data_IF_546757261219
#
_entry.id   IF_546757261219
#
_cell.length_a   1.000
_cell.length_b   1.000
_cell.length_c   1.000
_cell.angle_alpha   90.00
_cell.angle_beta   90.00
_cell.angle_gamma   90.00
#
_symmetry.space_group_name_H-M   'P 1'
#
loop_
_entity.id
_entity.type
_entity.pdbx_description
1 polymer ?
#
# COMPACT_ATOMS: atom_id res chain seq x y z
N UNK A 1 4.54 27.24 15.96
CA UNK A 1 5.36 27.34 15.89
C UNK A 1 5.49 26.91 13.93
N UNK A 2 6.51 27.83 13.26
CA UNK A 2 6.87 27.75 11.86
C UNK A 2 7.93 27.55 11.64
N UNK A 3 8.31 27.13 10.09
CA UNK A 3 9.63 27.15 9.94
C UNK A 3 10.85 26.64 10.52
N UNK A 4 10.72 25.67 11.56
CA UNK A 4 11.72 25.09 12.38
C UNK A 4 12.29 24.08 11.57
N UNK A 5 13.58 23.76 11.86
CA UNK A 5 14.45 22.55 11.37
C UNK A 5 15.31 21.73 12.06
N UNK A 6 14.76 20.96 12.42
CA UNK A 6 15.23 19.29 13.08
C UNK A 6 16.40 18.59 12.33
N UNK A 7 17.46 18.74 12.35
CA UNK A 7 18.44 18.05 11.72
C UNK A 7 19.52 17.06 12.71
N UNK A 8 19.90 15.88 12.51
CA UNK A 8 21.05 15.18 13.13
C UNK A 8 20.65 14.93 14.99
N UNK A 9 19.58 15.00 14.81
CA UNK A 9 19.09 14.26 16.24
C UNK A 9 18.75 12.63 16.53
N UNK A 10 19.56 12.96 17.52
CA UNK A 10 18.52 11.04 18.54
C UNK A 10 17.56 11.77 19.69
N UNK A 11 16.34 10.47 19.25
CA UNK A 11 15.25 11.02 20.10
C UNK A 11 15.23 9.55 20.58
N UNK A 12 14.97 9.31 22.12
CA UNK A 12 14.60 8.54 22.55
C UNK A 12 13.41 9.14 23.60
N UNK A 13 12.01 8.56 23.34
CA UNK A 13 10.58 8.84 23.91
C UNK A 13 9.72 8.50 23.02
N UNK A 14 8.34 8.43 24.10
CA UNK A 14 7.28 7.32 24.05
C UNK A 14 6.74 8.59 22.62
N UNK A 15 7.14 10.01 22.57
CA UNK A 15 6.60 10.75 21.75
C UNK A 15 7.60 11.82 21.12
N UNK A 16 8.16 11.26 20.09
CA UNK A 16 9.04 11.98 19.25
C UNK A 16 8.56 13.90 18.91
N UNK A 17 8.68 13.95 17.53
CA UNK A 17 8.05 15.24 17.15
C UNK A 17 7.11 15.82 17.30
N UNK A 18 5.81 16.40 18.06
CA UNK A 18 4.50 16.70 17.59
C UNK A 18 4.27 17.57 17.89
N UNK A 19 3.25 18.87 16.89
CA UNK A 19 3.09 20.03 16.84
C UNK A 19 1.67 20.39 17.39
N UNK A 20 1.42 19.69 18.45
CA UNK A 20 0.03 19.60 19.57
C UNK A 20 -1.61 18.72 18.89
N UNK A 21 -2.06 19.20 19.32
CA UNK A 21 -3.82 18.08 19.03
C UNK A 21 -4.45 19.09 18.37
N UNK A 22 -5.84 17.56 17.49
CA UNK A 22 -6.31 17.84 16.34
C UNK A 22 -6.95 19.29 15.97
N UNK A 23 -6.92 20.37 16.96
CA UNK A 23 -8.13 21.63 16.87
C UNK A 23 -6.82 22.46 17.59
N UNK A 24 -5.56 22.33 17.36
CA UNK A 24 -4.43 23.55 17.81
C UNK A 24 -4.15 24.27 16.84
N UNK A 25 -3.60 25.23 16.89
CA UNK A 25 -3.54 26.00 15.46
C UNK A 25 -2.52 25.67 14.49
N UNK A 26 -1.78 24.25 14.71
CA UNK A 26 -1.00 23.78 13.80
C UNK A 26 0.41 24.23 13.08
N UNK A 27 1.32 24.22 12.63
CA UNK A 27 3.10 24.22 12.11
C UNK A 27 3.00 24.23 10.76
N UNK A 28 3.49 24.87 10.46
CA UNK A 28 3.84 25.35 8.91
C UNK A 28 5.04 25.15 8.48
N UNK A 29 5.89 24.56 7.64
CA UNK A 29 7.17 24.57 7.29
C UNK A 29 8.09 24.13 8.08
N UNK A 30 8.13 22.52 8.68
CA UNK A 30 8.88 22.01 9.24
C UNK A 30 9.72 21.34 8.65
N UNK A 31 10.83 21.11 8.89
CA UNK A 31 12.03 19.97 8.38
C UNK A 31 12.38 19.10 9.44
N UNK A 32 12.53 17.77 9.50
CA UNK A 32 12.52 16.76 9.66
C UNK A 32 13.66 16.30 8.76
N UNK A 33 15.03 15.96 9.30
CA UNK A 33 15.99 15.33 8.44
C UNK A 33 16.69 14.67 9.08
N UNK A 34 17.62 13.64 8.49
CA UNK A 34 18.81 12.83 9.10
C UNK A 34 18.69 12.73 10.39
N UNK A 35 17.48 12.46 11.21
CA UNK A 35 17.27 12.52 12.89
C UNK A 35 16.58 10.78 13.03
N UNK A 36 17.38 10.29 14.09
CA UNK A 36 17.11 8.86 14.88
C UNK A 36 15.81 9.04 15.85
N UNK A 37 15.12 8.46 15.45
CA UNK A 37 14.07 7.97 16.49
C UNK A 37 13.83 6.38 16.83
N UNK A 38 14.15 6.35 18.39
CA UNK A 38 14.67 4.47 18.83
C UNK A 38 13.36 5.11 19.90
N UNK A 39 12.52 3.41 19.78
CA UNK A 39 11.65 2.53 20.43
C UNK A 39 10.28 3.75 20.75
N UNK A 40 10.07 4.40 19.96
CA UNK A 40 9.62 5.86 20.32
C UNK A 40 7.62 5.09 19.42
N UNK A 41 6.64 5.25 20.56
CA UNK A 41 5.31 5.37 19.97
C UNK A 41 5.00 5.97 18.88
N UNK A 42 4.63 7.02 18.95
CA UNK A 42 4.43 8.10 17.99
C UNK A 42 5.99 8.76 17.43
N UNK A 43 6.45 8.46 16.89
CA UNK A 43 7.64 9.10 16.14
C UNK A 43 7.44 10.81 15.70
N UNK A 44 6.77 10.96 14.58
CA UNK A 44 6.43 11.97 14.09
C UNK A 44 5.03 12.41 13.78
N UNK A 45 4.26 13.71 14.34
CA UNK A 45 2.61 13.99 14.19
C UNK A 45 3.12 15.42 13.89
N UNK A 46 2.12 15.78 12.90
CA UNK A 46 1.73 16.79 12.55
C UNK A 46 0.56 17.71 13.74
N UNK A 47 0.13 16.60 13.96
CA UNK A 47 -1.01 16.75 15.00
C UNK A 47 -2.05 17.58 15.21
N UNK A 48 -2.29 18.78 13.90
CA UNK A 48 -3.40 19.58 14.08
C UNK A 48 -3.93 19.81 11.99
N UNK A 49 -5.08 19.56 12.37
CA UNK A 49 -5.45 19.95 11.18
C UNK A 49 -5.37 21.11 10.20
N UNK A 50 -4.83 21.98 10.84
CA UNK A 50 -3.86 23.26 10.39
C UNK A 50 -2.53 23.45 9.78
N UNK A 51 -2.17 22.10 10.19
CA UNK A 51 -0.79 22.11 10.37
C UNK A 51 -0.25 21.76 8.32
N UNK A 52 0.53 21.99 7.66
CA UNK A 52 1.27 22.08 6.51
C UNK A 52 2.35 22.38 6.36
N UNK A 53 2.84 21.86 5.35
CA UNK A 53 4.07 22.09 4.02
C UNK A 53 5.37 21.38 5.13
N UNK A 54 5.34 20.07 5.66
CA UNK A 54 5.98 19.67 6.54
C UNK A 54 6.87 18.85 5.77
N UNK A 55 8.28 18.37 6.10
CA UNK A 55 9.09 17.60 5.03
C UNK A 55 9.79 16.91 5.99
N UNK A 56 9.66 15.28 5.89
CA UNK A 56 10.44 14.49 6.72
C UNK A 56 10.90 12.92 5.96
N UNK A 57 12.12 13.98 5.24
CA UNK A 57 13.23 13.10 4.79
C UNK A 57 14.26 12.81 5.99
N UNK A 58 15.10 11.88 5.41
CA UNK A 58 16.25 10.37 5.33
C UNK A 58 16.04 10.02 6.37
N UNK A 59 15.13 10.41 7.45
CA UNK A 59 15.27 9.27 9.45
C UNK A 59 15.46 8.16 8.82
N UNK A 60 15.78 7.83 10.21
CA UNK A 60 15.94 6.42 10.96
C UNK A 60 14.89 6.20 11.81
N UNK A 61 13.50 5.39 11.83
CA UNK A 61 12.54 5.66 12.88
C UNK A 61 12.52 4.45 13.06
N UNK A 62 12.29 3.80 14.10
CA UNK A 62 11.84 2.42 14.89
C UNK A 62 11.45 2.78 15.98
N UNK A 63 9.77 2.08 16.31
CA UNK A 63 8.99 1.97 17.08
C UNK A 63 9.54 1.33 18.16
N UNK A 64 8.68 0.86 19.28
CA UNK A 64 8.30 0.13 20.13
C UNK A 64 8.75 -1.72 19.88
N UNK A 65 9.95 -2.43 20.48
CA UNK A 65 10.03 -3.66 20.12
C UNK A 65 8.78 -4.84 20.17
N UNK A 66 7.56 -4.26 21.01
CA UNK A 66 6.17 -5.28 21.41
C UNK A 66 5.38 -4.75 19.95
N UNK A 67 5.66 -3.88 19.14
CA UNK A 67 4.81 -3.32 17.90
C UNK A 67 5.11 -3.94 16.80
N UNK A 68 5.41 -4.98 16.40
CA UNK A 68 5.81 -5.40 14.73
C UNK A 68 5.34 -6.87 14.43
N UNK A 69 5.52 -6.97 13.52
CA UNK A 69 5.05 -8.48 12.45
C UNK A 69 5.57 -9.40 13.19
N UNK A 70 5.10 -10.64 13.20
CA UNK A 70 3.85 -10.78 12.73
C UNK A 70 2.56 -10.56 13.59
N UNK A 71 3.01 -10.18 14.83
CA UNK A 71 1.88 -11.03 15.72
C UNK A 71 0.89 -9.19 15.85
N UNK A 72 0.19 -9.10 16.08
CA UNK A 72 -1.23 -8.39 15.65
C UNK A 72 -0.61 -7.58 17.81
N UNK A 73 -0.15 -6.69 17.57
CA UNK A 73 -0.02 -6.16 19.14
C UNK A 73 -1.32 -4.95 19.30
N UNK A 74 -1.56 -5.11 20.44
CA UNK A 74 -3.24 -4.29 21.11
C UNK A 74 -2.20 -2.84 21.19
N UNK A 75 -0.62 -2.34 21.22
CA UNK A 75 -0.17 -1.04 21.28
C UNK A 75 -0.59 -0.15 19.95
N UNK A 76 -0.90 0.63 20.30
CA UNK A 76 -1.42 1.75 19.06
C UNK A 76 -0.02 2.65 18.97
N UNK A 77 1.03 2.45 18.13
CA UNK A 77 1.91 2.79 17.47
C UNK A 77 2.40 3.72 15.76
N UNK A 78 2.69 4.63 15.97
CA UNK A 78 2.76 5.04 14.49
C UNK A 78 4.03 6.15 14.09
N UNK A 79 4.65 5.73 12.96
CA UNK A 79 6.04 5.86 13.13
C UNK A 79 5.89 8.03 12.27
N UNK A 80 4.97 8.10 11.09
CA UNK A 80 4.72 9.51 10.70
C UNK A 80 3.25 9.39 10.59
N UNK A 81 2.62 10.20 11.42
CA UNK A 81 1.55 10.47 11.41
C UNK A 81 1.14 11.87 11.06
N UNK A 82 0.37 12.30 9.91
CA UNK A 82 -0.45 13.87 9.91
C UNK A 82 -1.96 14.26 9.50
N UNK A 83 -1.70 15.17 9.74
CA UNK A 83 -3.02 15.78 9.92
C UNK A 83 -2.48 17.19 9.06
N UNK A 84 -3.72 17.62 7.89
CA UNK A 84 -3.46 18.34 7.34
C UNK A 84 -3.13 18.67 6.08
N UNK A 85 -1.93 19.47 5.50
CA UNK A 85 -1.79 19.38 3.60
C UNK A 85 -0.54 20.18 3.53
N UNK A 86 -0.15 19.55 2.57
CA UNK A 86 1.19 19.79 1.81
C UNK A 86 2.38 18.78 2.12
N UNK A 87 2.10 17.80 2.74
CA UNK A 87 3.02 17.20 3.75
C UNK A 87 4.21 16.62 2.61
N UNK A 88 5.50 16.38 2.88
CA UNK A 88 6.42 15.41 2.37
C UNK A 88 7.15 14.32 2.94
N UNK A 89 6.50 13.24 2.96
CA UNK A 89 7.76 12.29 3.80
C UNK A 89 8.43 10.89 2.57
N UNK A 90 10.17 11.21 2.66
CA UNK A 90 10.61 10.73 1.62
C UNK A 90 11.53 10.18 2.33
N UNK A 91 12.34 9.29 1.53
CA UNK A 91 13.84 8.01 2.11
C UNK A 91 13.40 8.12 3.44
N UNK A 92 12.69 7.69 4.13
CA UNK A 92 12.71 7.32 5.59
C UNK A 92 12.96 6.00 5.87
N UNK A 93 13.74 5.04 6.38
CA UNK A 93 13.21 3.84 6.73
C UNK A 93 12.62 4.20 8.26
N UNK A 94 11.14 2.98 8.45
CA UNK A 94 10.90 2.94 9.54
C UNK A 94 10.17 1.86 9.37
N UNK A 95 9.89 1.56 10.93
CA UNK A 95 9.75 -0.21 10.95
C UNK A 95 9.24 -0.28 12.76
N UNK A 96 8.76 -1.39 12.51
CA UNK A 96 8.12 -1.83 14.05
C UNK A 96 7.17 -1.10 14.76
N UNK A 97 5.90 -0.83 13.72
CA UNK A 97 4.89 0.21 14.20
C UNK A 97 3.58 -0.34 14.19
N UNK A 98 2.33 -0.10 14.46
CA UNK A 98 0.97 -0.38 14.13
C UNK A 98 1.04 0.02 12.48
N UNK A 99 1.05 1.44 12.22
CA UNK A 99 1.17 1.99 10.85
C UNK A 99 2.64 2.54 10.96
N UNK A 100 3.56 2.16 10.12
CA UNK A 100 5.07 2.85 9.41
C UNK A 100 4.34 4.50 9.07
N UNK A 101 3.24 4.94 8.29
CA UNK A 101 2.83 5.82 7.73
C UNK A 101 1.18 6.28 8.05
N UNK A 102 0.56 7.15 8.45
CA UNK A 102 -0.46 7.05 8.28
C UNK A 102 -0.99 8.77 8.09
N UNK A 103 -2.37 8.70 7.45
CA UNK A 103 -2.96 9.98 7.18
C UNK A 103 -4.22 10.09 8.44
N UNK A 104 -4.62 10.96 9.69
CA UNK A 104 -5.53 10.84 10.09
C UNK A 104 -6.68 11.81 9.82
N UNK A 105 -7.20 11.91 9.81
CA UNK A 105 -8.71 12.46 9.78
C UNK A 105 -9.77 12.08 9.60
N UNK A 106 -10.08 10.67 11.18
CA UNK A 106 -11.26 10.35 11.10
C UNK A 106 -12.55 10.95 10.92
N UNK A 107 -13.09 9.84 10.37
CA UNK A 107 -15.17 10.53 9.97
C UNK A 107 -15.33 11.04 8.74
N UNK A 108 -16.74 11.49 8.07
CA UNK A 108 -17.14 11.78 7.04
C UNK A 108 -16.17 13.73 6.21
N UNK A 109 -16.13 13.33 5.48
CA UNK A 109 -16.14 14.82 4.90
C UNK A 109 -16.97 15.64 5.94
N UNK A 110 -16.13 17.07 6.43
CA UNK A 110 -16.34 17.59 7.01
C UNK A 110 -17.12 18.87 5.89
N UNK A 111 -18.18 20.14 5.98
CA UNK A 111 -18.56 21.06 4.95
C UNK A 111 -16.89 21.70 4.80
N UNK A 112 -15.93 21.29 5.14
CA UNK A 112 -14.88 22.42 5.30
C UNK A 112 -13.81 21.38 4.84
N UNK A 113 -13.97 20.86 3.08
CA UNK A 113 -12.70 19.93 2.50
C UNK A 113 -11.42 20.59 2.72
N UNK A 114 -11.45 22.01 3.16
CA UNK A 114 -9.80 22.61 3.33
C UNK A 114 -9.41 21.90 4.93
N UNK A 115 -9.90 21.39 5.63
CA UNK A 115 -9.52 20.90 6.88
C UNK A 115 -9.00 19.22 6.84
N UNK A 116 -9.74 18.79 5.68
CA UNK A 116 -9.00 17.21 5.52
C UNK A 116 -7.43 17.04 4.29
N UNK A 117 -7.02 15.83 5.31
CA UNK A 117 -5.88 15.70 4.66
C UNK A 117 -5.79 15.77 3.13
N UNK A 118 -4.64 16.33 2.39
CA UNK A 118 -4.39 16.82 0.94
C UNK A 118 -3.11 17.00 0.74
N UNK A 119 -2.73 16.86 -0.60
CA UNK A 119 -1.54 17.15 -1.28
C UNK A 119 -0.58 16.68 -0.78
N UNK A 120 -0.26 15.52 -0.14
CA UNK A 120 0.73 14.73 0.38
C UNK A 120 1.78 13.73 -0.24
N UNK A 121 3.01 13.76 -0.27
CA UNK A 121 3.55 12.78 -0.90
C UNK A 121 4.24 12.09 0.28
N UNK A 122 4.18 10.00 -0.09
CA UNK A 122 5.10 9.04 0.26
C UNK A 122 5.98 8.93 -0.85
N UNK A 123 7.23 8.77 -0.86
CA UNK A 123 7.81 8.09 -1.61
C UNK A 123 9.22 8.07 -1.31
N UNK A 124 9.84 7.10 -1.76
CA UNK A 124 11.14 6.36 -1.61
C UNK A 124 11.47 5.75 -0.26
N UNK A 125 10.77 5.28 0.52
CA UNK A 125 10.33 5.00 1.81
C UNK A 125 10.99 3.89 2.21
N UNK A 126 11.60 3.11 2.39
CA UNK A 126 11.93 1.82 3.09
C UNK A 126 11.22 1.54 4.56
N UNK A 127 9.97 0.69 4.02
CA UNK A 127 8.80 0.59 5.83
C UNK A 127 8.88 -1.05 5.83
N UNK A 128 9.07 -1.36 6.76
CA UNK A 128 9.07 -3.06 7.52
C UNK A 128 8.56 -3.33 8.88
N UNK A 129 8.00 -4.15 9.03
CA UNK A 129 7.42 -4.77 10.29
C UNK A 129 5.95 -4.17 11.00
N UNK A 130 5.36 -3.98 10.16
CA UNK A 130 3.94 -3.40 10.44
C UNK A 130 3.41 -4.72 11.00
N UNK A 131 2.38 -4.34 12.33
CA UNK A 131 1.62 -4.96 12.88
C UNK A 131 0.23 -4.77 12.07
N UNK A 132 -0.21 -3.30 11.50
CA UNK A 132 -1.70 -3.28 10.98
C UNK A 132 -0.62 -2.93 9.41
N UNK A 133 -0.93 -1.08 9.02
CA UNK A 133 -0.67 -1.10 7.27
C UNK A 133 0.57 -0.63 7.47
N UNK A 134 1.26 -0.61 6.17
CA UNK A 134 2.49 0.50 6.08
C UNK A 134 2.28 1.39 6.16
N UNK A 135 0.97 1.81 4.76
CA UNK A 135 0.94 3.32 4.38
C UNK A 135 -0.99 3.15 4.70
N UNK A 136 -1.20 4.16 5.59
CA UNK A 136 -2.61 4.31 5.46
C UNK A 136 -3.01 5.53 5.01
N UNK A 137 -4.00 5.68 4.30
CA UNK A 137 -4.27 7.09 3.71
C UNK A 137 -5.92 7.00 3.65
N UNK A 138 -6.38 6.93 4.70
CA UNK A 138 -7.84 6.78 5.46
C UNK A 138 -8.56 7.77 5.10
N UNK A 139 -9.80 8.27 4.66
CA UNK A 139 -10.28 9.77 4.67
C UNK A 139 -9.59 10.72 4.22
N UNK A 140 -8.21 10.45 3.32
CA UNK A 140 -7.94 11.76 2.43
C UNK A 140 -8.87 12.71 1.49
N UNK A 141 -8.63 13.35 0.81
CA UNK A 141 -9.45 14.00 -0.33
C UNK A 141 -9.35 13.90 -1.36
N UNK A 142 -8.01 14.27 -1.28
CA UNK A 142 -7.15 14.49 -2.96
C UNK A 142 -6.26 14.86 -2.78
N UNK A 143 -5.43 14.43 -4.20
CA UNK A 143 -3.99 14.73 -4.69
C UNK A 143 -2.88 13.78 -3.71
N UNK A 144 -3.28 12.49 -3.02
CA UNK A 144 -2.36 11.94 -2.16
C UNK A 144 -1.37 11.10 -2.91
N UNK A 145 -0.16 11.03 -2.67
CA UNK A 145 0.48 10.60 -4.06
C UNK A 145 1.48 9.23 -3.09
N UNK A 146 1.26 7.94 -3.12
CA UNK A 146 2.17 6.88 -2.67
C UNK A 146 2.89 6.03 -3.48
N UNK A 147 4.40 6.87 -3.98
CA UNK A 147 5.18 6.01 -4.94
C UNK A 147 6.45 5.40 -5.11
N UNK A 148 6.63 4.88 -5.47
CA UNK A 148 8.24 4.12 -5.19
C UNK A 148 8.41 3.70 -4.16
N UNK A 149 7.31 3.68 -3.19
CA UNK A 149 8.24 2.75 -1.48
C UNK A 149 8.24 1.61 -1.54
N UNK A 150 8.82 1.50 -0.94
CA UNK A 150 9.49 -0.64 -0.55
C UNK A 150 8.67 -0.61 1.06
N UNK A 151 7.65 -1.44 0.76
CA UNK A 151 7.13 -2.40 1.96
C UNK A 151 7.44 -3.82 2.26
N UNK A 152 7.72 -4.36 3.16
CA UNK A 152 7.93 -5.53 3.73
C UNK A 152 7.47 -6.05 4.81
N UNK A 153 6.89 -7.03 5.16
CA UNK A 153 6.27 -7.54 6.85
C UNK A 153 5.60 -6.83 7.76
N UNK A 154 4.20 -6.83 6.78
CA UNK A 154 3.03 -6.35 7.86
C UNK A 154 1.70 -7.06 7.37
N UNK A 155 0.93 -7.08 8.60
CA UNK A 155 -0.30 -7.54 8.50
C UNK A 155 -1.15 -6.88 7.02
N UNK A 156 -1.14 -5.66 6.59
CA UNK A 156 -2.07 -5.11 5.42
C UNK A 156 -0.51 -4.14 5.11
N UNK A 157 -1.17 -4.20 3.29
CA UNK A 157 0.17 -3.12 3.00
C UNK A 157 -0.02 -1.80 2.73
N UNK A 158 -1.13 -1.09 1.62
CA UNK A 158 -1.50 -0.25 1.16
C UNK A 158 -2.99 0.36 1.48
N UNK A 159 -3.76 0.54 2.41
CA UNK A 159 -5.05 1.51 2.85
C UNK A 159 -5.57 2.58 2.04
N UNK A 160 -6.50 2.41 1.43
CA UNK A 160 -7.57 3.27 1.20
C UNK A 160 -9.07 3.22 1.45
N UNK A 161 -9.25 3.84 2.68
CA UNK A 161 -10.42 3.21 3.20
C UNK A 161 -11.27 4.33 4.24
N UNK A 162 -12.02 5.20 3.61
CA UNK A 162 -12.58 5.42 2.64
C UNK A 162 -11.42 6.43 1.84
N UNK A 163 -11.54 6.75 1.03
CA UNK A 163 -11.22 7.82 0.13
C UNK A 163 -12.18 9.56 -0.38
N UNK A 164 -12.14 10.20 -0.30
CA UNK A 164 -13.31 11.10 -1.20
C UNK A 164 -13.03 11.76 -1.82
N UNK A 165 -13.20 11.41 -3.05
CA UNK A 165 -13.17 11.68 -4.47
C UNK A 165 -11.73 11.96 -4.97
N UNK A 166 -10.37 11.67 -4.35
CA UNK A 166 -9.59 11.56 -5.17
C UNK A 166 -8.87 12.82 -6.16
N UNK A 167 -7.71 12.84 -6.54
CA UNK A 167 -7.10 11.28 -6.70
C UNK A 167 -6.41 10.80 -5.73
N UNK A 168 -6.06 9.60 -5.69
CA UNK A 168 -5.11 9.15 -4.00
C UNK A 168 -3.93 7.97 -5.65
N UNK A 169 -2.60 8.46 -5.45
CA UNK A 169 -1.82 7.62 -6.67
C UNK A 169 -1.16 6.71 -5.71
N UNK A 170 -1.56 5.29 -5.97
CA UNK A 170 -0.73 4.00 -5.77
C UNK A 170 0.58 3.73 -6.77
N UNK A 171 1.84 4.15 -7.06
CA UNK A 171 2.42 4.54 -8.25
C UNK A 171 3.73 3.81 -7.91
N UNK A 172 4.27 2.47 -8.63
CA UNK A 172 5.56 1.98 -8.18
C UNK A 172 5.87 1.75 -7.17
N UNK A 173 5.01 0.90 -6.23
CA UNK A 173 5.15 0.66 -4.82
C UNK A 173 5.69 -1.02 -5.09
N UNK A 174 7.01 -1.34 -4.35
CA UNK A 174 7.18 -2.67 -3.84
C UNK A 174 7.05 -3.17 -2.89
N UNK A 175 5.85 -4.47 -2.61
CA UNK A 175 5.08 -4.92 -1.46
C UNK A 175 5.43 -6.18 -1.80
N UNK A 176 6.30 -6.79 -0.28
CA UNK A 176 6.42 -8.08 -0.33
C UNK A 176 6.08 -8.57 1.22
N UNK A 177 5.47 -10.14 1.51
CA UNK A 177 5.28 -10.41 2.50
C UNK A 177 4.42 -9.53 3.75
N UNK A 178 3.46 -9.76 2.91
CA UNK A 178 2.22 -8.97 3.95
C UNK A 178 0.98 -10.07 4.45
N UNK A 179 0.38 -10.33 5.23
CA UNK A 179 -0.12 -11.80 5.48
C UNK A 179 -1.86 -11.29 5.82
N UNK A 180 -2.25 -10.28 5.24
CA UNK A 180 -3.75 -10.36 5.63
C UNK A 180 -3.67 -9.79 3.90
N UNK A 181 -4.35 -8.44 3.66
CA UNK A 181 -4.04 -7.79 2.42
C UNK A 181 -3.09 -6.86 1.74
N UNK A 182 -2.70 -6.71 0.74
CA UNK A 182 -1.69 -6.17 -0.11
C UNK A 182 -2.19 -4.69 -0.17
N UNK A 183 -3.69 -4.76 -1.02
CA UNK A 183 -4.73 -3.28 -0.80
C UNK A 183 -5.82 -3.94 0.14
N UNK A 184 -6.25 -2.63 0.12
CA UNK A 184 -6.98 -2.71 1.74
C UNK A 184 -8.09 -1.72 0.96
N UNK A 185 -8.72 -1.45 -0.27
CA UNK A 185 -9.65 -0.31 -0.59
C UNK A 185 -11.03 -0.84 -0.12
N UNK A 186 -11.32 0.00 0.99
CA UNK A 186 -12.60 -0.66 1.35
C UNK A 186 -13.81 0.92 1.66
N UNK A 187 -15.10 0.28 2.07
CA UNK A 187 -15.43 1.73 2.92
C UNK A 187 -15.61 2.73 1.80
N UNK A 188 -16.12 2.39 0.30
CA UNK A 188 -16.44 3.20 -0.83
C UNK A 188 -15.60 4.38 -1.44
N UNK A 189 -13.98 3.76 -1.33
CA UNK A 189 -13.41 4.58 -1.86
C UNK A 189 -13.73 5.39 -3.43
N UNK A 190 -13.26 6.60 -3.42
CA UNK A 190 -13.32 7.10 -4.70
C UNK A 190 -11.95 7.68 -5.19
N UNK A 191 -11.93 7.76 -6.71
CA UNK A 191 -11.15 8.65 -7.14
C UNK A 191 -9.36 7.68 -7.45
N UNK A 192 -9.14 6.72 -7.33
CA UNK A 192 -8.06 5.87 -7.07
C UNK A 192 -7.41 5.42 -8.11
N UNK A 193 -5.58 5.78 -8.53
CA UNK A 193 -5.23 5.50 -9.29
C UNK A 193 -3.85 4.21 -9.47
N UNK A 194 -4.14 3.05 -9.53
CA UNK A 194 -2.81 2.41 -9.02
C UNK A 194 -2.66 1.31 -10.27
N UNK A 195 -1.24 2.04 -10.05
CA UNK A 195 -0.12 1.61 -11.33
C UNK A 195 0.91 1.31 -10.73
N UNK A 196 1.49 0.27 -12.09
CA UNK A 196 3.22 -0.23 -11.85
C UNK A 196 3.24 -0.43 -10.54
N UNK A 197 2.15 -1.37 -10.10
CA UNK A 197 2.68 -1.69 -8.30
C UNK A 197 3.31 -3.47 -8.56
N UNK A 198 4.11 -3.85 -7.71
CA UNK A 198 4.20 -5.07 -7.76
C UNK A 198 3.87 -6.04 -6.10
N UNK A 199 2.91 -6.34 -5.91
CA UNK A 199 2.53 -6.75 -4.44
C UNK A 199 2.60 -8.13 -4.37
N UNK A 200 3.61 -8.72 -3.53
CA UNK A 200 3.51 -10.12 -3.30
C UNK A 200 2.87 -10.29 -1.46
N UNK A 201 1.92 -10.46 -1.62
CA UNK A 201 1.14 -11.71 -0.95
C UNK A 201 1.46 -13.15 -0.07
N UNK A 202 1.34 -13.00 1.17
CA UNK A 202 1.52 -14.53 1.89
C UNK A 202 0.40 -15.15 1.90
N UNK A 203 -0.84 -14.52 1.46
CA UNK A 203 -2.20 -14.96 1.41
C UNK A 203 -2.88 -14.38 0.17
N UNK A 204 -4.03 -13.32 0.68
CA UNK A 204 -4.62 -12.93 -0.72
C UNK A 204 -4.35 -11.34 -0.97
N UNK A 205 -4.10 -10.91 -2.05
CA UNK A 205 -3.34 -9.82 -2.71
C UNK A 205 -4.14 -8.43 -2.38
N UNK A 206 -5.23 -8.53 -2.69
CA UNK A 206 -6.10 -7.27 -1.89
C UNK A 206 -7.95 -7.82 -2.01
N UNK A 207 -8.62 -6.67 -1.51
CA UNK A 207 -9.86 -6.37 -1.52
C UNK A 207 -9.80 -4.77 -1.91
N UNK A 208 -11.23 -4.94 -2.52
CA UNK A 208 -11.18 -4.09 -3.34
C UNK A 208 -13.17 -4.03 -2.96
N UNK A 209 -13.66 -2.64 -2.34
CA UNK A 209 -14.83 -2.44 -1.53
C UNK A 209 -15.96 -1.39 -2.09
N UNK A 210 -16.75 -1.62 -3.10
CA UNK A 210 -17.31 -0.54 -3.85
C UNK A 210 -16.59 0.60 -4.25
N UNK A 211 -15.56 0.59 -5.11
CA UNK A 211 -14.77 1.15 -5.66
C UNK A 211 -15.26 2.00 -6.74
N UNK A 212 -14.84 3.41 -6.57
CA UNK A 212 -15.85 4.31 -7.64
C UNK A 212 -14.54 4.88 -8.56
N UNK A 213 -14.44 5.32 -9.46
CA UNK A 213 -13.59 6.05 -10.18
C UNK A 213 -12.52 5.84 -10.15
N UNK A 214 -11.48 4.39 -10.34
CA UNK A 214 -11.05 3.51 -9.86
C UNK A 214 -10.33 3.01 -11.39
N UNK A 215 -8.84 3.51 -11.27
CA UNK A 215 -8.11 2.77 -12.84
C UNK A 215 -6.51 2.05 -12.37
N UNK A 216 -7.00 0.99 -12.41
CA UNK A 216 -5.81 -0.09 -12.20
C UNK A 216 -5.26 -0.99 -13.33
N UNK A 217 -3.83 -0.58 -13.48
CA UNK A 217 -2.88 -0.54 -14.74
C UNK A 217 -1.56 -1.42 -14.16
N UNK A 218 -1.24 -2.22 -15.29
CA UNK A 218 0.44 -2.67 -15.08
C UNK A 218 0.71 -3.06 -14.13
N UNK A 219 -0.05 -3.56 -13.06
CA UNK A 219 0.22 -4.17 -11.78
C UNK A 219 0.73 -5.56 -11.94
N UNK A 220 1.61 -5.94 -11.10
CA UNK A 220 1.88 -7.36 -10.52
C UNK A 220 1.42 -7.71 -9.98
N UNK A 221 0.16 -8.48 -9.65
CA UNK A 221 -0.69 -9.18 -8.13
C UNK A 221 -0.21 -10.97 -7.99
N UNK A 222 0.53 -10.73 -7.05
CA UNK A 222 0.90 -12.09 -6.90
C UNK A 222 0.72 -12.90 -5.38
N UNK A 223 -0.63 -13.64 -4.90
CA UNK A 223 -0.72 -13.93 -3.68
C UNK A 223 -0.14 -15.18 -3.48
N UNK A 224 -0.26 -15.52 -2.22
CA UNK A 224 0.41 -16.72 -1.52
C UNK A 224 -0.41 -17.81 -1.22
N UNK A 225 -0.18 -18.43 -0.21
CA UNK A 225 -0.95 -19.32 0.63
C UNK A 225 -1.93 -19.20 0.92
N UNK A 226 -3.62 -18.67 0.63
CA UNK A 226 -4.43 -18.12 0.70
C UNK A 226 -4.96 -18.81 2.29
N UNK A 227 -5.34 -20.70 2.08
CA UNK A 227 -5.65 -21.53 2.92
C UNK A 227 -5.45 -20.95 4.31
N UNK A 228 -3.50 -20.66 4.28
CA UNK A 228 -3.29 -20.15 5.66
C UNK A 228 -3.79 -18.72 6.44
N UNK A 229 -4.65 -18.02 5.47
CA UNK A 229 -4.85 -16.95 5.98
C UNK A 229 -6.04 -16.89 7.15
N UNK A 230 -6.49 -18.55 7.19
CA UNK A 230 -7.87 -18.68 8.23
C UNK A 230 -7.26 -18.77 9.54
N UNK A 231 -5.65 -19.91 9.36
CA UNK A 231 -4.73 -19.72 10.23
C UNK A 231 -4.56 -18.52 11.08
N UNK A 232 -4.93 -17.22 10.84
CA UNK A 232 -4.36 -15.80 11.65
C UNK A 232 -5.85 -15.67 11.90
N UNK A 233 -6.95 -15.94 12.41
CA UNK A 233 -8.41 -15.74 12.77
C UNK A 233 -8.44 -16.75 14.05
N UNK A 234 -8.86 -16.49 15.20
CA UNK A 234 -8.58 -17.14 16.71
C UNK A 234 -9.96 -18.47 16.59
N UNK A 235 -10.90 -17.41 16.07
CA UNK A 235 -12.36 -18.51 16.00
C UNK A 235 -13.15 -19.01 14.98
N UNK A 236 -13.41 -19.99 15.05
CA UNK A 236 -14.19 -20.87 13.88
C UNK A 236 -15.13 -20.11 13.28
N UNK A 237 -16.29 -19.15 13.92
CA UNK A 237 -16.69 -18.20 13.43
C UNK A 237 -16.25 -17.00 12.11
N UNK A 238 -14.73 -16.29 13.08
CA UNK A 238 -14.57 -15.55 11.66
C UNK A 238 -13.73 -16.64 10.96
N UNK A 239 -13.34 -17.83 10.71
CA UNK A 239 -12.50 -18.28 9.75
C UNK A 239 -13.88 -18.61 8.54
N UNK A 240 -14.98 -19.39 9.36
CA UNK A 240 -16.19 -19.47 8.65
C UNK A 240 -16.78 -18.47 7.96
N UNK A 241 -16.42 -17.33 8.68
CA UNK A 241 -17.24 -15.79 7.53
C UNK A 241 -15.71 -15.25 6.55
N UNK A 242 -14.65 -15.95 6.87
CA UNK A 242 -13.91 -15.24 6.22
C UNK A 242 -13.24 -16.27 4.81
N UNK A 243 -13.90 -17.36 5.03
CA UNK A 243 -13.66 -19.07 3.91
C UNK A 243 -14.29 -18.36 2.99
N UNK A 244 -15.32 -17.66 2.56
CA UNK A 244 -16.50 -17.19 1.82
C UNK A 244 -15.76 -15.97 1.37
N UNK A 245 -14.70 -15.35 1.66
CA UNK A 245 -14.12 -14.16 0.89
C UNK A 245 -13.13 -14.29 0.57
N UNK A 246 -12.12 -15.39 0.50
CA UNK A 246 -10.94 -15.52 -0.52
C UNK A 246 -10.76 -15.71 -1.54
N UNK A 247 -9.94 -15.59 -2.05
CA UNK A 247 -9.72 -15.57 -3.82
C UNK A 247 -8.11 -14.94 -3.52
N UNK A 248 -7.98 -15.93 -4.94
CA UNK A 248 -5.73 -15.65 -4.51
C UNK A 248 -5.56 -14.39 -5.26
N UNK A 249 -6.36 -13.95 -6.27
CA UNK A 249 -6.08 -12.09 -6.64
C UNK A 249 -6.45 -11.27 -5.81
N UNK A 250 -7.87 -11.39 -5.94
CA UNK A 250 -8.48 -10.01 -5.54
C UNK A 250 -10.33 -10.59 -5.16
N UNK A 251 -10.44 -9.77 -4.02
CA UNK A 251 -11.83 -10.69 -3.41
C UNK A 251 -12.75 -8.90 -3.10
N UNK A 252 -13.94 -9.05 -3.09
CA UNK A 252 -14.82 -7.61 -2.50
C UNK A 252 -15.64 -7.27 -3.43
N UNK A 253 -15.88 -6.00 -3.75
CA UNK A 253 -17.18 -5.13 -3.98
C UNK A 253 -17.07 -5.00 -5.75
N UNK A 254 -17.93 -4.33 -6.02
CA UNK A 254 -18.29 -3.70 -7.18
C UNK A 254 -17.22 -2.33 -7.21
N UNK A 255 -16.57 -2.37 -8.25
CA UNK A 255 -15.83 -1.10 -9.04
C UNK A 255 -17.83 -0.30 -9.99
N UNK A 256 -17.68 0.54 -9.95
CA UNK A 256 -18.76 0.92 -11.13
C UNK A 256 -18.55 1.25 -12.40
N UNK A 257 -18.58 0.44 -13.03
CA UNK A 257 -18.19 -0.03 -14.58
C UNK A 257 -17.59 0.91 -15.06
N UNK A 258 -18.79 1.97 -14.94
CA UNK A 258 -18.77 3.22 -16.08
C UNK A 258 -17.86 4.62 -15.59
N UNK A 259 -17.11 4.08 -15.16
CA UNK A 259 -16.39 5.25 -14.28
C UNK A 259 -14.92 4.68 -13.76
N UNK A 260 -14.67 3.27 -14.06
CA UNK A 260 -13.89 2.36 -13.35
C UNK A 260 -13.42 1.70 -14.55
N UNK A 261 -11.61 1.54 -14.84
CA UNK A 261 -10.86 0.01 -15.62
C UNK A 261 -10.03 -0.11 -14.70
N UNK A 262 -10.03 -1.66 -15.59
CA UNK A 262 -9.24 -2.25 -15.13
C UNK A 262 -8.35 -3.16 -16.24
N UNK A 263 -6.99 -3.53 -16.81
CA UNK A 263 -6.33 -3.51 -17.79
C UNK A 263 -4.88 -3.97 -17.35
N UNK A 264 -4.08 -4.82 -18.13
CA UNK A 264 -3.02 -5.04 -18.37
C UNK A 264 -2.04 -5.29 -17.26
N UNK A 265 -2.83 -5.99 -16.44
CA UNK A 265 -2.36 -6.70 -14.46
C UNK A 265 -1.80 -7.80 -14.89
N UNK A 266 -0.93 -8.52 -14.30
CA UNK A 266 -0.66 -9.70 -13.73
C UNK A 266 -0.99 -10.25 -12.66
N UNK A 267 -1.12 -11.40 -13.01
CA UNK A 267 -1.96 -12.30 -11.29
C UNK A 267 -1.24 -13.51 -11.39
N UNK A 268 -1.12 -13.98 -10.17
CA UNK A 268 -0.79 -15.30 -9.70
C UNK A 268 -1.62 -16.57 -9.85
N UNK A 269 -2.21 -17.20 -10.18
CA UNK A 269 -3.66 -18.31 -10.38
C UNK A 269 -3.54 -18.87 -9.01
N UNK A 270 -2.33 -19.10 -8.14
CA UNK A 270 -1.89 -19.76 -6.95
C UNK A 270 -2.16 -21.27 -7.50
N UNK A 271 -2.37 -21.70 -6.17
CA UNK A 271 -2.00 -23.50 -6.12
C UNK A 271 -3.46 -24.43 -5.74
N UNK A 272 -3.86 -23.76 -5.17
CA UNK A 272 -5.71 -24.60 -4.88
C UNK A 272 -6.49 -24.53 -5.41
N UNK A 273 -6.68 -25.06 -6.44
CA UNK A 273 -7.84 -25.15 -7.69
C UNK A 273 -9.53 -24.71 -7.07
N UNK A 274 -9.64 -25.09 -5.50
CA UNK A 274 -10.79 -25.22 -4.93
C UNK A 274 -11.07 -23.69 -4.69
N UNK A 275 -10.21 -22.77 -4.58
CA UNK A 275 -9.88 -21.59 -4.46
C UNK A 275 -10.58 -20.50 -5.57
N UNK A 276 -11.26 -19.48 -5.24
CA UNK A 276 -12.13 -19.16 -6.74
C UNK A 276 -10.25 -18.23 -6.93
N UNK A 277 -10.13 -17.59 -8.54
CA UNK A 277 -9.08 -16.36 -8.95
C UNK A 277 -9.37 -15.32 -8.34
N UNK A 278 -10.47 -14.78 -8.85
CA UNK A 278 -11.38 -13.25 -8.43
C UNK A 278 -12.52 -13.88 -7.08
N UNK A 279 -12.94 -13.50 -6.35
CA UNK A 279 -14.23 -13.06 -5.81
C UNK A 279 -15.17 -12.07 -5.92
N UNK A 280 -15.73 -11.67 -6.73
CA UNK A 280 -16.12 -10.79 -7.37
C UNK A 280 -17.86 -10.26 -7.20
N UNK A 281 -18.07 -9.63 -6.88
CA UNK A 281 -19.22 -8.43 -6.96
C UNK A 281 -19.68 -7.64 -7.75
N UNK A 282 -20.89 -8.04 -8.28
CA UNK A 282 -21.16 -7.09 -9.04
C UNK A 282 -23.03 -7.19 -8.99
N UNK A 283 -23.44 -5.48 -8.06
CA UNK A 283 -24.57 -5.05 -7.50
C UNK A 283 -25.29 -6.28 -6.37
N UNK A 284 -26.20 -7.65 -6.74
CA UNK A 284 -26.33 -8.31 -5.67
C UNK A 284 -25.45 -9.59 -6.09
N UNK A 285 -25.37 -9.80 -7.14
CA UNK A 285 -24.54 -11.00 -7.53
C UNK A 285 -23.09 -10.79 -7.15
N UNK A 286 -22.93 -12.27 -6.45
CA UNK A 286 -21.46 -12.59 -6.40
C UNK A 286 -20.81 -14.05 -6.42
N UNK A 287 -20.27 -13.77 -7.62
CA UNK A 287 -19.30 -14.85 -8.42
C UNK A 287 -17.77 -15.56 -8.17
N UNK A 288 -17.34 -16.51 -8.27
CA UNK A 288 -16.21 -17.23 -7.75
C UNK A 288 -15.98 -17.82 -9.01
N UNK A 289 -14.98 -16.77 -9.33
CA UNK A 289 -14.46 -16.97 -10.98
C UNK A 289 -13.06 -17.24 -10.93
N UNK A 290 -13.18 -18.81 -11.34
CA UNK A 290 -11.91 -19.29 -11.38
C UNK A 290 -10.69 -19.02 -12.73
N UNK A 291 -11.25 -17.62 -14.00
CA UNK A 291 -9.55 -18.26 -14.67
C UNK A 291 -9.79 -16.42 -14.75
N UNK A 292 -8.63 -15.92 -15.57
CA UNK A 292 -9.03 -14.48 -16.42
C UNK A 292 -10.06 -14.80 -17.23
N UNK A 293 -10.15 -15.18 -18.19
CA UNK A 293 -11.37 -15.08 -19.30
C UNK A 293 -12.99 -15.24 -18.77
N UNK A 294 -12.96 -15.86 -17.64
CA UNK A 294 -14.31 -15.73 -16.37
C UNK A 294 -14.38 -14.29 -15.77
N UNK A 295 -13.38 -13.70 -15.53
CA UNK A 295 -13.47 -12.34 -15.00
C UNK A 295 -13.32 -11.09 -15.86
N UNK A 296 -12.61 -11.80 -17.13
CA UNK A 296 -12.96 -10.86 -18.26
C UNK A 296 -14.85 -11.21 -18.96
N UNK A 297 -15.07 -12.14 -19.07
CA UNK A 297 -16.66 -12.06 -19.35
C UNK A 297 -17.79 -12.29 -18.80
N UNK A 298 -17.45 -11.51 -17.04
CA UNK A 298 -18.30 -11.17 -16.35
C UNK A 298 -18.35 -9.53 -16.07
N UNK A 299 -16.72 -8.90 -15.88
CA UNK A 299 -16.35 -7.93 -15.90
C UNK A 299 -16.16 -6.66 -16.75
N UNK A 300 -15.43 -7.30 -18.09
CA UNK A 300 -15.55 -7.00 -19.64
C UNK A 300 -14.16 -5.95 -18.67
N UNK A 301 -13.71 -5.74 -17.77
CA UNK A 301 -11.66 -6.22 -17.22
C UNK A 301 -10.85 -6.77 -17.83
N UNK A 302 -9.69 -6.17 -18.19
CA UNK A 302 -8.49 -7.66 -17.93
C UNK A 302 -8.89 -8.23 -18.92
N UNK A 303 -8.46 -7.40 -20.32
CA UNK A 303 -8.64 -7.88 -21.64
C UNK A 303 -7.50 -8.15 -22.44
N UNK A 304 -6.12 -7.53 -21.76
CA UNK A 304 -5.00 -7.73 -21.77
C UNK A 304 -3.91 -8.25 -20.10
N UNK A 305 -5.04 -8.89 -19.48
CA UNK A 305 -4.43 -9.41 -18.13
C UNK A 305 -4.24 -10.96 -18.40
N UNK A 306 -2.18 -10.67 -17.87
CA UNK A 306 -1.54 -12.03 -17.85
C UNK A 306 -1.81 -12.68 -16.70
N UNK A 307 -1.64 -14.24 -16.99
CA UNK A 307 -1.46 -14.85 -15.50
C UNK A 307 0.68 -15.12 -15.72
N UNK A 308 0.82 -14.53 -14.64
CA UNK A 308 2.11 -14.84 -13.92
C UNK A 308 2.49 -15.93 -12.83
N UNK A 309 3.66 -16.06 -12.41
CA UNK A 309 4.25 -16.73 -11.35
C UNK A 309 5.20 -15.88 -10.57
N UNK A 310 5.75 -16.68 -9.30
CA UNK A 310 6.95 -15.67 -8.99
C UNK A 310 8.18 -16.41 -9.96
N UNK A 311 8.13 -17.00 -10.71
CA UNK A 311 9.22 -17.25 -11.80
C UNK A 311 9.64 -16.27 -12.77
N UNK A 312 8.99 -15.03 -13.07
CA UNK A 312 8.81 -13.73 -13.41
C UNK A 312 10.40 -12.62 -12.62
N UNK A 313 10.27 -13.41 -11.49
CA UNK A 313 11.53 -12.55 -10.93
C UNK A 313 12.74 -12.98 -11.32
N UNK A 314 13.81 -12.35 -10.84
CA UNK A 314 15.26 -13.02 -10.60
C UNK A 314 15.52 -13.72 -9.51
N UNK A 315 14.86 -13.12 -8.18
CA UNK A 315 14.84 -13.76 -7.11
C UNK A 315 13.69 -13.42 -5.71
N UNK A 316 12.44 -14.37 -6.15
CA UNK A 316 11.50 -14.26 -5.36
C UNK A 316 10.75 -15.66 -5.22
N UNK A 317 9.95 -15.85 -4.34
CA UNK A 317 9.06 -16.80 -3.97
C UNK A 317 8.02 -16.53 -3.10
N UNK A 318 6.69 -17.65 -2.83
CA UNK A 318 5.58 -17.22 -2.09
C UNK A 318 6.00 -17.13 -0.84
N UNK A 319 5.82 -15.48 -0.31
CA UNK A 319 5.82 -15.15 1.10
C UNK A 319 5.28 -16.22 2.10
N UNK A 320 5.61 -16.39 3.08
CA UNK A 320 4.92 -17.19 4.25
C UNK A 320 4.28 -16.70 5.09
N UNK A 321 3.80 -16.62 5.46
CA UNK A 321 2.70 -15.99 7.15
C UNK A 321 3.63 -16.70 7.83
N UNK A 322 3.90 -15.63 9.05
CA UNK A 322 4.66 -15.42 10.00
C UNK A 322 6.55 -15.51 9.68
N UNK A 323 6.76 -15.20 8.56
CA UNK A 323 8.32 -15.47 8.27
C UNK A 323 8.18 -13.90 8.26
N UNK A 324 9.60 -13.49 8.78
CA UNK A 324 10.25 -11.63 8.34
C UNK A 324 11.01 -11.79 7.27
N UNK A 325 10.84 -10.84 6.35
CA UNK A 325 11.91 -11.35 5.23
C UNK A 325 13.15 -10.00 5.57
N UNK A 326 14.09 -9.87 5.02
CA UNK A 326 15.14 -8.81 4.70
C UNK A 326 14.92 -8.33 3.19
N UNK A 327 15.91 -7.47 2.93
CA UNK A 327 15.81 -7.04 1.53
C UNK A 327 16.58 -8.05 0.93
N UNK A 328 17.25 -8.45 1.33
CA UNK A 328 18.68 -9.15 0.60
C UNK A 328 17.74 -10.87 0.27
N UNK A 329 16.64 -11.59 0.91
CA UNK A 329 16.04 -12.65 0.75
C UNK A 329 15.37 -12.50 -0.45
N UNK A 330 14.98 -11.66 -1.42
CA UNK A 330 14.39 -11.36 -2.20
C UNK A 330 15.06 -10.10 -3.11
N UNK A 331 14.39 -10.27 -4.89
CA UNK A 331 14.35 -9.41 -5.48
C UNK A 331 13.07 -9.47 -6.45
N UNK A 332 12.89 -8.43 -6.62
CA UNK A 332 11.24 -8.38 -7.39
C UNK A 332 11.56 -7.43 -8.88
N UNK A 333 12.69 -7.68 -9.04
CA UNK A 333 13.83 -7.44 -10.55
C UNK A 333 12.73 -8.31 -11.60
N UNK A 334 12.35 -7.85 -13.15
CA UNK A 334 12.12 -8.94 -13.88
C UNK A 334 13.09 -9.33 -14.18
N UNK A 335 13.27 -10.98 -14.25
CA UNK A 335 14.07 -11.95 -15.24
C UNK A 335 14.04 -11.73 -16.21
N UNK A 336 15.20 -11.83 -17.21
CA UNK A 336 15.59 -11.52 -18.34
C UNK A 336 14.35 -12.25 -19.23
N UNK A 337 13.47 -12.08 -20.21
CA UNK A 337 12.61 -12.80 -21.01
C UNK A 337 11.38 -13.62 -20.29
N UNK A 338 11.05 -12.69 -19.15
CA UNK A 338 10.03 -12.87 -18.12
C UNK A 338 8.54 -12.10 -19.07
N UNK A 339 7.36 -12.66 -19.39
CA UNK A 339 6.09 -12.30 -19.63
C UNK A 339 5.78 -10.87 -19.68
N UNK A 340 5.93 -10.43 -18.21
CA UNK A 340 5.47 -8.98 -18.06
C UNK A 340 6.51 -7.65 -18.32
N UNK A 341 8.06 -7.89 -19.28
CA UNK A 341 8.57 -7.16 -19.96
C UNK A 341 7.72 -6.99 -21.24
N UNK A 342 7.86 -5.39 -21.46
CA UNK A 342 6.98 -4.90 -23.09
C UNK A 342 5.76 -5.54 -23.01
N UNK A 343 4.93 -5.42 -21.63
CA UNK A 343 3.72 -6.22 -21.98
C UNK A 343 2.45 -4.99 -20.89
N UNK A 344 2.98 -3.95 -20.59
CA UNK A 344 2.33 -2.96 -19.97
C UNK A 344 1.45 -2.17 -20.97
N UNK A 345 0.63 -1.42 -20.52
CA UNK A 345 0.25 -0.11 -21.15
C UNK A 345 1.36 1.15 -21.03
N UNK A 346 1.27 2.44 -21.98
CA UNK A 346 1.89 3.65 -21.34
C UNK A 346 0.66 4.41 -21.22
N UNK A 347 1.74 4.80 -19.81
CA UNK A 347 0.60 5.53 -19.01
C UNK A 347 1.44 7.21 -18.79
N UNK A 348 0.93 8.01 -19.52
CA UNK A 348 1.88 9.75 -19.87
C UNK A 348 2.22 9.71 -18.19
N UNK A 349 3.37 10.45 -17.70
CA UNK A 349 3.92 10.75 -16.88
C UNK A 349 3.99 9.67 -15.63
N UNK A 350 3.70 8.39 -15.95
CA UNK A 350 4.11 7.42 -15.18
C UNK A 350 5.10 6.43 -15.62
N UNK A 351 5.14 6.10 -16.95
CA UNK A 351 5.85 5.13 -17.78
C UNK A 351 6.73 5.93 -18.94
N UNK A 352 6.59 7.28 -18.87
CA UNK A 352 7.76 7.84 -19.91
C UNK A 352 9.00 7.37 -20.34
N UNK A 353 9.58 6.89 -19.07
CA UNK A 353 10.79 6.16 -19.48
C UNK A 353 10.83 4.78 -19.50
N UNK A 354 10.37 4.39 -20.26
CA UNK A 354 10.31 2.72 -20.25
C UNK A 354 11.67 2.43 -21.13
N UNK A 355 12.51 0.77 -21.17
CA UNK A 355 13.22 0.34 -22.05
C UNK A 355 12.23 -0.40 -23.11
N UNK A 356 12.64 -0.57 -24.52
CA UNK A 356 11.95 -1.54 -24.93
C UNK A 356 11.02 -1.19 -25.95
N UNK A 357 9.88 -2.18 -25.94
CA UNK A 357 8.65 -1.61 -27.25
C UNK A 357 7.65 -1.35 -26.21
N UNK A 358 7.71 -1.63 -25.17
CA UNK A 358 6.18 -1.38 -24.12
C UNK A 358 6.78 -1.08 -23.06
N UNK A 359 6.22 -0.23 -21.73
CA UNK A 359 6.37 -0.33 -20.63
C UNK A 359 6.36 -1.90 -19.97
N UNK A 360 7.31 -2.22 -19.00
CA UNK A 360 6.71 -3.32 -18.11
C UNK A 360 5.77 -3.94 -17.06
N UNK A 361 5.01 -4.20 -17.14
CA UNK A 361 4.43 -4.29 -15.64
C UNK A 361 5.40 -4.23 -14.13
N UNK A 362 4.22 -3.87 -13.19
CA UNK A 362 5.32 -3.63 -11.96
C UNK A 362 5.91 -2.73 -11.21
N UNK A 363 6.85 -2.69 -10.58
CA UNK A 363 7.25 -0.94 -10.11
C UNK A 363 8.65 -1.33 -10.44
N UNK A 364 9.40 -2.29 -11.37
CA UNK A 364 10.78 -2.16 -11.70
C UNK A 364 10.72 -2.01 -13.68
N UNK A 365 11.53 -1.53 -14.33
CA UNK A 365 11.60 -1.31 -15.50
C UNK A 365 12.90 -2.25 -15.32
N UNK A 366 12.70 -3.74 -16.48
CA UNK A 366 13.72 -4.29 -16.78
C UNK A 366 14.98 -3.37 -17.90
N UNK A 367 16.48 -3.93 -16.91
CA UNK A 367 17.43 -3.29 -17.46
C UNK A 367 17.99 -1.80 -16.98
N UNK A 368 17.12 -1.15 -16.01
CA UNK A 368 17.01 0.07 -14.97
C UNK A 368 17.75 -0.39 -14.01
N UNK A 369 18.13 0.54 -13.44
CA UNK A 369 18.58 0.39 -11.95
C UNK A 369 17.48 0.38 -11.00
N UNK A 370 17.16 -0.49 -10.23
CA UNK A 370 16.52 -0.35 -9.01
C UNK A 370 16.46 1.26 -8.45
N UNK A 371 15.04 1.61 -7.77
CA UNK A 371 15.44 2.84 -7.36
C UNK A 371 15.51 2.52 -5.75
N UNK A 372 16.19 4.05 -5.53
CA UNK A 372 16.85 3.86 -3.79
C UNK A 372 16.24 4.40 -3.03
N UNK A 373 15.43 3.44 -1.68
CA UNK A 373 14.21 3.40 -0.63
C UNK A 373 15.47 3.84 0.54
N UNK A 374 14.95 4.59 1.51
CA UNK A 374 15.33 4.58 2.69
C UNK A 374 16.51 5.78 2.71
N UNK A 375 17.06 5.86 3.49
CA UNK A 375 17.71 7.39 4.20
C UNK A 375 19.17 7.02 2.66
N UNK A 376 19.50 8.74 2.92
CA UNK A 376 20.58 8.79 1.39
C UNK A 376 21.85 8.95 1.98
#
# INVERSE_FOLDING_TARGET
ASHLFFENLTLKARIGISSGGKHAKGSAGIVIRRCRFIGTAYAISTGSENSSNWTVTDNEITGPETSWYPYKSNSKSTGVNLYGRGHIVAYNRIRRFGDCLAIYNFGPPVEDIEKHCAAIDFYHNDLSDAWDDHIETDYGVHNVRVWRNRCRNAHTGLSVQPFYGGPVYLIRNEVYGVTNLTFKLNVFPAGIEIYNNTVCAATCAGRIGYAQNMHFRNNLILGGIVEKFLEVFKSDAEKKRNRRRLAHALWGGTMTPSRSTMDYNGYDRGRDPNIPFFNWRSGRQSMMLRSLRDFHGFTGYENHGLLVDYSIFERASPPKVGKSYKTEDYSLQLKKGSSPIDAGMNLPNVTDTFNGKAPDMGCHEAGQPGPRYGPR
#
